data_IF_218408538196
#
_entry.id   IF_218408538196
#
_cell.length_a   1.000
_cell.length_b   1.000
_cell.length_c   1.000
_cell.angle_alpha   90.00
_cell.angle_beta   90.00
_cell.angle_gamma   90.00
#
_symmetry.space_group_name_H-M   'P 1'
#
loop_
_entity.id
_entity.type
_entity.pdbx_description
1 polymer ?
#
# COMPACT_ATOMS: atom_id res chain seq x y z
N UNK A 1 14.16 4.35 -4.07
CA UNK A 1 13.81 2.85 -4.57
C UNK A 1 14.93 2.42 -5.68
N UNK A 2 15.72 1.68 -5.54
CA UNK A 2 16.53 0.83 -6.96
C UNK A 2 15.30 -0.25 -7.45
N UNK A 3 14.74 0.03 -8.78
CA UNK A 3 14.21 -0.78 -9.29
C UNK A 3 14.69 -1.41 -10.32
N UNK A 4 14.47 -2.36 -10.06
CA UNK A 4 14.96 -4.23 -10.71
C UNK A 4 14.05 -4.41 -11.62
N UNK A 5 14.55 -5.48 -12.58
CA UNK A 5 13.42 -6.35 -13.41
C UNK A 5 12.89 -7.01 -12.62
N UNK A 6 11.44 -6.91 -13.03
CA UNK A 6 10.06 -7.70 -11.78
C UNK A 6 9.71 -7.21 -10.48
N UNK A 7 10.24 -5.56 -10.78
CA UNK A 7 9.56 -4.32 -9.47
C UNK A 7 8.22 -5.29 -8.64
N UNK A 8 8.24 -5.06 -7.26
CA UNK A 8 7.21 -5.52 -6.84
C UNK A 8 5.99 -4.25 -6.61
N UNK A 9 6.53 -2.98 -6.73
CA UNK A 9 5.91 -1.81 -6.91
C UNK A 9 4.68 -1.55 -8.30
N UNK A 10 6.17 -2.22 -9.08
CA UNK A 10 5.77 -1.55 -10.56
C UNK A 10 5.27 -2.57 -11.46
N UNK A 11 5.48 -3.78 -11.21
CA UNK A 11 4.51 -4.97 -11.77
C UNK A 11 4.34 -6.16 -11.34
N UNK A 12 4.55 -6.98 -10.00
CA UNK A 12 3.96 -7.41 -9.24
C UNK A 12 2.84 -7.47 -8.55
N UNK A 13 2.82 -6.32 -7.71
CA UNK A 13 1.46 -5.52 -7.14
C UNK A 13 0.12 -5.14 -8.48
N UNK A 14 1.11 -4.74 -9.33
CA UNK A 14 -0.40 -4.29 -10.52
C UNK A 14 -1.02 -5.41 -10.45
N UNK A 15 -0.16 -6.83 -11.25
CA UNK A 15 -0.59 -7.91 -11.80
C UNK A 15 -1.61 -8.65 -11.01
N UNK A 16 -1.58 -8.88 -9.27
CA UNK A 16 -2.02 -9.47 -8.41
C UNK A 16 -3.13 -8.66 -8.11
N UNK A 17 -3.05 -7.08 -8.05
CA UNK A 17 -4.67 -6.44 -7.88
C UNK A 17 -5.19 -7.09 -9.19
N UNK A 18 -4.96 -7.01 -10.70
CA UNK A 18 -6.02 -7.23 -11.51
C UNK A 18 -6.68 -8.86 -10.98
N UNK A 19 -5.74 -9.46 -10.92
CA UNK A 19 -6.17 -10.74 -10.33
C UNK A 19 -6.98 -11.17 -9.69
N UNK A 20 -6.99 -10.27 -8.10
CA UNK A 20 -7.61 -10.56 -7.08
C UNK A 20 -8.78 -10.12 -7.07
N UNK A 21 -8.91 -8.85 -7.97
CA UNK A 21 -10.24 -8.27 -8.01
C UNK A 21 -10.82 -8.25 -9.68
N UNK A 22 -10.33 -9.11 -10.36
CA UNK A 22 -11.22 -9.40 -11.40
C UNK A 22 -11.33 -7.85 -12.46
N UNK A 23 -10.64 -6.80 -12.25
CA UNK A 23 -11.46 -5.98 -12.98
C UNK A 23 -9.66 -5.37 -13.58
N UNK A 24 -10.00 -4.38 -14.16
CA UNK A 24 -8.83 -3.33 -14.90
C UNK A 24 -8.71 -2.30 -14.41
N UNK A 25 -8.19 -2.01 -12.86
CA UNK A 25 -7.52 -1.35 -12.24
C UNK A 25 -6.14 -0.56 -12.58
N UNK A 26 -6.90 1.28 -12.89
CA UNK A 26 -5.91 2.26 -13.01
C UNK A 26 -4.73 2.22 -12.01
N UNK A 27 -4.04 2.31 -12.26
CA UNK A 27 -2.57 2.40 -11.28
C UNK A 27 -1.81 3.40 -12.07
N UNK A 28 -1.34 4.40 -11.00
CA UNK A 28 -0.50 5.33 -11.28
C UNK A 28 0.64 4.92 -10.18
N UNK A 29 2.19 5.38 -10.69
CA UNK A 29 3.36 5.32 -9.76
C UNK A 29 3.44 6.68 -9.56
N UNK A 30 4.42 6.82 -8.05
CA UNK A 30 5.18 8.31 -7.98
C UNK A 30 6.31 7.50 -7.09
N UNK A 31 7.68 8.00 -7.08
CA UNK A 31 8.95 7.65 -6.89
C UNK A 31 9.74 8.75 -6.69
N UNK A 32 10.29 8.71 -5.30
CA UNK A 32 11.41 9.28 -4.50
C UNK A 32 10.73 10.44 -3.29
N UNK A 33 11.13 11.64 -3.41
CA UNK A 33 10.79 12.80 -2.99
C UNK A 33 9.09 13.34 -3.18
N UNK A 34 8.85 12.79 -4.19
CA UNK A 34 7.64 13.83 -4.73
C UNK A 34 6.50 12.85 -4.47
N UNK A 35 5.57 13.57 -3.84
CA UNK A 35 4.29 12.72 -3.79
C UNK A 35 3.30 13.89 -4.01
N UNK A 36 1.97 13.13 -4.56
CA UNK A 36 1.03 14.60 -5.11
C UNK A 36 0.74 15.49 -3.92
N UNK A 37 0.13 16.50 -4.58
CA UNK A 37 -0.65 16.90 -3.55
C UNK A 37 -2.29 16.91 -3.72
N UNK A 38 -2.61 16.69 -5.03
CA UNK A 38 -4.15 16.44 -4.71
C UNK A 38 -4.38 14.58 -5.16
N UNK A 39 -4.67 13.97 -3.69
CA UNK A 39 -5.08 12.75 -4.14
C UNK A 39 -6.40 12.17 -4.47
N UNK A 40 -7.55 12.74 -4.17
CA UNK A 40 -8.63 13.05 -4.15
C UNK A 40 -9.51 11.81 -5.22
N UNK A 41 -8.37 11.94 -6.45
CA UNK A 41 -8.68 10.79 -7.82
C UNK A 41 -8.33 9.67 -7.67
N UNK A 42 -7.58 9.60 -6.28
CA UNK A 42 -7.81 7.65 -5.57
C UNK A 42 -8.27 7.30 -5.15
N UNK A 43 -8.57 6.12 -5.15
CA UNK A 43 -9.13 5.38 -4.26
C UNK A 43 -8.83 4.63 -2.77
N UNK A 44 -7.03 4.29 -3.38
CA UNK A 44 -6.71 3.99 -2.14
C UNK A 44 -4.94 4.14 -2.80
N UNK A 45 -3.73 4.67 -1.56
CA UNK A 45 -2.91 4.73 -1.59
C UNK A 45 -1.56 3.71 -0.96
N UNK A 46 -0.91 2.73 -2.20
CA UNK A 46 -0.27 1.74 -1.64
C UNK A 46 1.70 2.02 -2.01
N UNK A 47 1.53 2.48 -0.15
CA UNK A 47 3.36 3.12 -0.42
C UNK A 47 4.07 1.78 0.17
N UNK A 48 5.17 1.79 -0.41
CA UNK A 48 6.28 1.12 0.03
C UNK A 48 6.77 0.82 0.89
N UNK A 49 7.46 0.00 1.41
CA UNK A 49 8.04 -0.12 3.17
C UNK A 49 8.69 1.05 3.40
N UNK A 50 9.02 2.30 2.74
CA UNK A 50 9.39 3.25 3.57
C UNK A 50 10.95 3.14 3.81
N UNK A 51 11.54 1.98 3.39
CA UNK A 51 13.20 1.65 3.87
C UNK A 51 14.00 2.67 3.67
N UNK A 52 13.77 3.67 2.52
CA UNK A 52 15.19 5.23 2.41
C UNK A 52 14.39 6.19 3.08
N UNK A 53 12.94 6.16 3.39
CA UNK A 53 12.39 7.50 3.76
C UNK A 53 12.65 7.52 4.88
N UNK A 54 12.64 8.94 5.71
CA UNK A 54 12.68 8.54 7.65
C UNK A 54 11.10 8.32 7.93
N UNK A 55 10.79 8.43 8.98
CA UNK A 55 9.55 8.60 10.10
C UNK A 55 8.70 9.31 9.48
N UNK A 56 9.67 10.83 9.90
CA UNK A 56 8.98 11.70 9.44
C UNK A 56 8.06 12.00 8.40
N UNK A 57 8.84 11.36 7.07
CA UNK A 57 8.13 11.78 5.44
C UNK A 57 6.89 10.45 5.45
N UNK A 58 7.20 9.42 5.63
CA UNK A 58 6.18 8.69 5.79
C UNK A 58 4.79 9.17 6.98
N UNK A 59 4.96 9.67 7.80
CA UNK A 59 3.98 9.93 8.66
C UNK A 59 3.12 11.31 7.80
N UNK A 60 4.27 12.26 6.98
CA UNK A 60 3.76 13.38 6.27
C UNK A 60 2.62 12.87 4.91
N UNK A 61 3.19 11.77 4.71
CA UNK A 61 2.47 11.37 3.56
C UNK A 61 0.88 10.92 3.85
N UNK A 62 1.20 9.58 5.12
CA UNK A 62 0.14 9.44 5.31
C UNK A 62 -1.55 10.17 6.03
N UNK A 63 -0.50 11.61 6.62
CA UNK A 63 -1.57 12.53 7.09
C UNK A 63 -1.97 13.00 5.60
N UNK A 64 -1.54 13.45 4.79
CA UNK A 64 -2.23 14.16 3.79
C UNK A 64 -2.86 13.02 3.00
N UNK A 65 -2.90 12.22 2.71
CA UNK A 65 -4.06 10.70 2.57
C UNK A 65 -5.16 11.14 3.16
N UNK A 66 -4.92 10.98 4.48
CA UNK A 66 -6.21 10.77 5.77
C UNK A 66 -6.82 12.30 5.56
N UNK A 67 -6.36 13.13 5.57
CA UNK A 67 -6.87 14.88 5.24
C UNK A 67 -7.53 14.66 3.66
N UNK A 68 -7.36 14.10 2.81
CA UNK A 68 -8.06 13.90 2.06
C UNK A 68 -9.12 12.41 1.69
N UNK A 69 -9.09 11.92 3.06
CA UNK A 69 -9.84 10.81 3.03
C UNK A 69 -9.59 9.88 2.10
N UNK A 70 -8.21 9.66 1.81
CA UNK A 70 -7.71 8.80 0.85
C UNK A 70 -7.24 7.66 1.79
N UNK A 71 -7.98 6.24 1.41
CA UNK A 71 -8.04 5.10 2.31
C UNK A 71 -5.92 4.99 2.33
N UNK A 72 -5.16 4.56 2.87
CA UNK A 72 -3.56 4.05 2.82
C UNK A 72 -2.92 3.19 3.44
N UNK A 73 -2.26 2.23 2.96
CA UNK A 73 -1.55 1.19 3.00
C UNK A 73 -0.52 0.97 2.79
N UNK A 74 0.44 -0.04 2.44
CA UNK A 74 1.44 -0.54 2.15
C UNK A 74 1.35 -1.81 1.48
N UNK A 75 2.62 -2.32 1.02
CA UNK A 75 3.12 -3.27 0.07
C UNK A 75 3.10 -4.61 0.70
N UNK A 76 3.66 -4.56 2.05
CA UNK A 76 3.32 -5.60 3.15
C UNK A 76 2.17 -6.40 3.77
N UNK A 77 1.28 -5.23 3.72
CA UNK A 77 -0.38 -5.19 3.88
C UNK A 77 -0.99 -5.57 2.76
N UNK A 78 -0.91 -5.35 1.70
CA UNK A 78 -1.48 -5.60 0.37
C UNK A 78 -1.03 -6.84 -0.19
N UNK A 79 0.14 -7.42 0.30
CA UNK A 79 0.59 -8.31 -0.23
C UNK A 79 -0.29 -9.83 0.57
N UNK A 80 0.16 -9.50 1.84
CA UNK A 80 -0.33 -10.26 2.99
C UNK A 80 -2.28 -10.41 2.41
N UNK A 81 -2.76 -9.55 2.56
CA UNK A 81 -3.80 -10.00 2.06
C UNK A 81 -4.19 -10.14 0.83
N UNK A 82 -3.93 -9.99 0.02
CA UNK A 82 -3.80 -10.71 -1.49
C UNK A 82 -3.87 -12.15 -1.42
N UNK A 83 -2.55 -12.50 -0.58
CA UNK A 83 -2.08 -14.17 -0.72
C UNK A 83 -2.85 -14.78 0.13
N UNK A 84 -3.77 -14.07 1.30
CA UNK A 84 -4.82 -14.73 2.59
C UNK A 84 -3.87 -15.06 3.81
N UNK A 85 -2.54 -14.48 3.80
CA UNK A 85 -2.30 -14.41 5.22
C UNK A 85 -2.01 -13.56 5.69
N UNK A 86 -3.01 -12.19 5.36
CA UNK A 86 -2.36 -11.56 6.40
C UNK A 86 -3.30 -11.81 7.66
N UNK A 87 -4.22 -12.36 8.59
CA UNK A 87 -4.86 -13.10 10.11
C UNK A 87 -3.76 -13.92 10.57
N UNK A 88 -2.88 -14.73 9.67
CA UNK A 88 -1.79 -15.48 9.88
C UNK A 88 -0.72 -14.84 10.44
N UNK A 89 -0.50 -13.35 9.42
CA UNK A 89 0.34 -12.57 10.09
C UNK A 89 0.48 -11.74 11.27
N UNK A 90 -0.72 -11.56 11.72
CA UNK A 90 -1.06 -10.33 12.92
C UNK A 90 -1.89 -11.30 14.15
N UNK A 91 -1.82 -12.46 14.06
CA UNK A 91 -1.84 -13.08 15.01
C UNK A 91 -0.65 -12.99 16.54
N UNK A 92 0.41 -12.51 16.14
CA UNK A 92 1.34 -11.94 16.91
C UNK A 92 0.99 -10.64 18.01
N UNK A 93 -0.12 -10.40 17.11
CA UNK A 93 -0.64 -9.09 18.00
C UNK A 93 -2.34 -9.51 17.73
N UNK A 94 -2.92 -9.75 18.90
CA UNK A 94 -4.34 -9.92 19.25
C UNK A 94 -5.35 -9.03 18.67
N UNK A 95 -5.03 -8.12 19.71
CA UNK A 95 -5.72 -7.01 19.62
C UNK A 95 -5.80 -5.93 17.36
N UNK A 96 -5.12 -6.25 16.94
CA UNK A 96 -4.90 -6.40 15.57
C UNK A 96 -5.48 -7.48 14.82
N UNK A 97 -5.29 -8.66 15.47
CA UNK A 97 -6.51 -9.69 14.61
C UNK A 97 -7.55 -9.90 14.44
N UNK A 98 -8.46 -9.72 15.72
CA UNK A 98 -9.75 -9.09 16.13
C UNK A 98 -10.52 -8.03 15.10
N UNK A 99 -9.33 -6.99 14.84
CA UNK A 99 -10.06 -5.70 14.14
C UNK A 99 -10.32 -6.36 12.45
N UNK A 100 -9.61 -7.57 11.90
CA UNK A 100 -10.11 -8.11 10.63
C UNK A 100 -10.61 -9.37 10.66
N UNK A 101 -10.98 -9.63 11.38
CA UNK A 101 -11.72 -11.02 11.64
C UNK A 101 -13.16 -10.96 11.34
N UNK A 102 -13.80 -9.72 11.32
CA UNK A 102 -15.31 -9.01 10.66
C UNK A 102 -14.91 -8.68 9.07
#
# INVERSE_FOLDING_TARGET
HHRQCNDIGTIKIPNWLRAFTGNRVGIETCSGAEFPEDLSKYKVILHCGGCMLSEREIQYRMNCALDQQVPFTNYGLTIAHIQGILARSLRLFPALEEKIAD
#
